data_IF_129388444629
#
_entry.id   IF_129388444629
#
_cell.length_a   1.000
_cell.length_b   1.000
_cell.length_c   1.000
_cell.angle_alpha   90.00
_cell.angle_beta   90.00
_cell.angle_gamma   90.00
#
_symmetry.space_group_name_H-M   'P 1'
#
loop_
_entity.id
_entity.type
_entity.pdbx_description
1 polymer ?
#
# COMPACT_ATOMS: atom_id res chain seq x y z
N UNK A 1 -26.72 8.86 -18.70
CA UNK A 1 -25.80 7.29 -18.35
C UNK A 1 -25.11 8.15 -17.05
N UNK A 2 -25.53 7.59 -15.89
CA UNK A 2 -24.68 8.13 -14.58
C UNK A 2 -23.65 7.10 -15.26
N UNK A 3 -22.10 8.30 -15.64
CA UNK A 3 -21.36 7.00 -15.63
C UNK A 3 -20.96 6.60 -14.30
N UNK A 4 -20.09 5.66 -14.79
CA UNK A 4 -20.28 4.43 -13.35
C UNK A 4 -18.76 5.06 -13.09
N UNK A 5 -19.28 5.91 -11.20
CA UNK A 5 -18.16 5.52 -11.12
C UNK A 5 -17.52 5.32 -9.96
N UNK A 6 -16.36 4.54 -10.76
CA UNK A 6 -15.00 3.81 -9.72
C UNK A 6 -15.14 3.83 -8.63
N UNK A 7 -15.42 2.72 -7.29
CA UNK A 7 -14.68 3.18 -6.25
C UNK A 7 -13.47 3.41 -6.10
N UNK A 8 -13.18 4.37 -5.10
CA UNK A 8 -12.25 4.94 -4.66
C UNK A 8 -11.60 3.77 -3.69
N UNK A 9 -10.28 3.44 -5.10
CA UNK A 9 -8.65 3.19 -4.32
C UNK A 9 -8.24 3.31 -3.33
N UNK A 10 -7.76 2.63 -2.29
CA UNK A 10 -7.00 3.63 -1.45
C UNK A 10 -5.38 3.27 -1.26
N UNK A 11 -4.74 4.35 -1.16
CA UNK A 11 -3.01 3.86 -1.83
C UNK A 11 -2.66 2.93 -1.05
N UNK A 12 -2.87 2.67 -0.08
CA UNK A 12 -2.47 1.19 0.78
C UNK A 12 -2.38 0.15 -0.43
N UNK A 13 -3.59 -0.02 -0.89
CA UNK A 13 -4.20 -1.31 -1.73
C UNK A 13 -3.33 -1.08 -3.31
N UNK A 14 -2.84 -0.35 -3.42
CA UNK A 14 -2.12 0.27 -4.58
C UNK A 14 -0.60 -0.62 -4.31
N UNK A 15 -0.15 0.30 -2.96
CA UNK A 15 0.94 -0.49 -2.49
C UNK A 15 1.17 -1.73 -2.43
N UNK A 16 0.42 -2.59 -1.95
CA UNK A 16 0.11 -3.91 -1.39
C UNK A 16 0.38 -5.06 -2.65
N UNK A 17 -1.09 -4.67 -3.63
CA UNK A 17 -0.74 -5.26 -5.05
C UNK A 17 -0.12 -5.26 -5.75
N UNK A 18 0.56 -4.19 -6.46
CA UNK A 18 0.89 -3.64 -7.54
C UNK A 18 2.56 -3.43 -7.15
N UNK A 19 3.14 -3.35 -5.80
CA UNK A 19 4.85 -3.27 -5.21
C UNK A 19 4.73 -4.32 -4.62
N UNK A 20 4.41 -4.69 -3.26
CA UNK A 20 4.91 -5.26 -1.71
C UNK A 20 4.87 -6.60 -2.59
N UNK A 21 3.91 -7.36 -3.13
CA UNK A 21 3.51 -8.42 -3.06
C UNK A 21 3.89 -9.33 -4.52
N UNK A 22 3.88 -8.67 -5.98
CA UNK A 22 5.05 -8.95 -7.11
C UNK A 22 6.88 -8.78 -6.69
N UNK A 23 7.00 -7.75 -5.66
CA UNK A 23 8.54 -8.31 -5.45
C UNK A 23 8.77 -8.86 -4.18
N UNK A 24 7.78 -9.20 -3.66
CA UNK A 24 7.81 -10.56 -2.46
C UNK A 24 8.86 -9.77 -1.43
N UNK A 25 8.20 -8.88 -1.01
CA UNK A 25 8.56 -7.69 0.40
C UNK A 25 7.77 -7.76 1.37
N UNK A 26 8.20 -7.50 2.41
CA UNK A 26 7.13 -7.56 3.58
C UNK A 26 7.11 -5.92 3.97
N UNK A 27 6.34 -5.08 4.25
CA UNK A 27 5.71 -4.28 4.78
C UNK A 27 6.76 -3.51 5.98
N UNK A 28 7.27 -4.56 6.47
CA UNK A 28 8.36 -4.28 7.33
C UNK A 28 9.80 -3.77 7.26
N UNK A 29 9.92 -4.91 5.55
CA UNK A 29 11.09 -4.77 5.47
C UNK A 29 11.23 -3.23 4.50
N UNK A 30 9.94 -2.95 3.68
CA UNK A 30 10.21 -1.64 2.97
C UNK A 30 10.72 -0.43 4.13
N UNK A 31 10.14 -0.45 5.45
CA UNK A 31 10.33 0.63 6.40
C UNK A 31 11.50 0.21 6.86
N UNK A 32 12.31 -0.40 6.83
CA UNK A 32 13.31 -0.31 7.32
C UNK A 32 14.51 -0.12 6.14
N UNK A 33 14.16 -0.29 4.77
CA UNK A 33 15.25 -0.61 3.70
C UNK A 33 14.58 1.29 3.68
N UNK A 34 13.81 2.32 3.57
CA UNK A 34 13.29 3.34 3.98
C UNK A 34 14.06 4.33 5.01
N UNK A 35 14.21 3.68 5.99
CA UNK A 35 14.59 4.03 7.41
C UNK A 35 13.42 4.81 7.88
N UNK A 36 12.32 4.28 7.97
CA UNK A 36 10.78 4.76 8.61
C UNK A 36 10.44 3.64 9.62
N UNK A 37 9.46 3.89 10.69
CA UNK A 37 9.13 2.90 11.98
C UNK A 37 7.73 2.26 10.65
N UNK A 38 7.88 0.78 11.31
CA UNK A 38 6.98 -0.11 10.37
C UNK A 38 5.54 0.47 10.52
N UNK A 39 5.04 1.28 11.56
CA UNK A 39 3.61 1.62 11.83
C UNK A 39 3.55 2.79 10.73
N UNK A 40 4.14 2.91 10.02
CA UNK A 40 4.23 4.13 9.11
C UNK A 40 3.73 3.69 7.81
N UNK A 41 3.84 2.29 8.00
CA UNK A 41 3.33 1.46 6.60
C UNK A 41 2.65 0.91 5.97
N UNK A 42 1.88 0.60 7.67
CA UNK A 42 1.04 -0.24 8.09
C UNK A 42 -0.12 0.52 8.24
N UNK A 43 0.07 2.14 8.75
CA UNK A 43 -1.10 3.05 8.52
C UNK A 43 -1.14 2.99 7.07
N UNK A 44 -0.11 3.35 6.43
CA UNK A 44 -0.17 3.68 4.48
C UNK A 44 -1.52 2.55 3.90
N UNK A 45 -1.16 1.20 4.15
CA UNK A 45 -1.84 0.40 3.81
C UNK A 45 -2.87 -0.37 4.36
N UNK A 46 -3.84 0.19 5.82
CA UNK A 46 -4.94 -0.16 6.43
C UNK A 46 -5.37 0.84 6.60
N UNK A 47 -5.40 1.99 6.52
CA UNK A 47 -6.11 3.17 6.42
C UNK A 47 -6.33 3.34 8.44
#
# INVERSE_FOLDING_TARGET
MKGDKLDPIHPGEILLEEFLKPMGISQYRLAVDISVPPRRINEIVHG
#
